data_IF_552786363098
#
_entry.id   IF_552786363098
#
_cell.length_a   1.000
_cell.length_b   1.000
_cell.length_c   1.000
_cell.angle_alpha   90.00
_cell.angle_beta   90.00
_cell.angle_gamma   90.00
#
_symmetry.space_group_name_H-M   'P 1'
#
loop_
_entity.id
_entity.type
_entity.pdbx_description
1 polymer ?
#
# COMPACT_ATOMS: atom_id res chain seq x y z
N UNK A 1 -28.18 -7.56 -19.33
CA UNK A 1 -27.43 -7.62 -18.09
C UNK A 1 -26.14 -6.64 -18.09
N UNK A 2 -26.36 -5.88 -16.11
CA UNK A 2 -25.41 -4.93 -15.93
C UNK A 2 -24.27 -5.64 -15.69
N UNK A 3 -23.17 -4.92 -16.23
CA UNK A 3 -21.63 -5.30 -16.17
C UNK A 3 -21.40 -4.61 -14.80
N UNK A 4 -21.25 -5.90 -13.29
CA UNK A 4 -20.50 -5.03 -12.32
C UNK A 4 -19.25 -4.87 -11.75
N UNK A 5 -18.84 -3.71 -11.30
CA UNK A 5 -16.99 -3.74 -11.61
C UNK A 5 -16.92 -3.99 -9.91
N UNK A 6 -16.08 -4.76 -9.71
CA UNK A 6 -15.89 -4.82 -8.18
C UNK A 6 -15.56 -3.40 -7.39
N UNK A 7 -15.96 -3.53 -6.15
CA UNK A 7 -15.43 -2.35 -5.07
C UNK A 7 -14.56 -2.98 -3.80
N UNK A 8 -13.70 -2.04 -3.67
CA UNK A 8 -12.43 -2.39 -2.55
C UNK A 8 -12.72 -1.74 -1.55
N UNK A 9 -12.71 -2.22 -0.79
CA UNK A 9 -12.22 -1.73 0.53
C UNK A 9 -10.71 -2.03 1.46
N UNK A 10 -10.41 -0.73 1.83
CA UNK A 10 -9.00 -1.21 3.00
C UNK A 10 -9.43 -0.63 4.41
N UNK A 11 -8.89 -1.22 5.06
CA UNK A 11 -8.86 -1.15 6.66
C UNK A 11 -7.73 -1.39 7.31
N UNK A 12 -7.08 -0.70 8.27
CA UNK A 12 -6.17 -0.85 9.09
C UNK A 12 -5.99 -0.57 10.43
N UNK A 13 -5.20 -1.05 11.00
CA UNK A 13 -5.08 -1.16 13.31
C UNK A 13 -3.61 -0.91 12.56
N UNK A 14 -3.23 -0.13 13.83
CA UNK A 14 -1.51 -0.08 14.15
C UNK A 14 -1.23 -0.68 15.62
N UNK A 15 -0.52 -1.71 14.77
CA UNK A 15 -0.23 -2.64 16.21
C UNK A 15 0.93 -2.03 17.22
N UNK A 16 1.67 -1.44 16.40
CA UNK A 16 3.07 -0.58 16.91
C UNK A 16 2.52 0.26 17.84
N UNK A 17 3.08 0.58 19.30
CA UNK A 17 2.47 1.41 20.52
C UNK A 17 3.34 2.78 19.90
N UNK A 18 2.13 4.04 20.45
CA UNK A 18 2.05 5.05 19.58
C UNK A 18 4.00 5.57 19.88
N UNK A 19 4.60 5.35 20.85
CA UNK A 19 5.91 5.67 21.47
C UNK A 19 7.28 4.70 20.82
N UNK A 20 6.69 3.74 19.78
CA UNK A 20 7.71 3.02 19.37
C UNK A 20 8.67 4.08 18.01
N UNK A 21 8.30 5.43 17.53
CA UNK A 21 8.88 5.75 16.69
C UNK A 21 8.65 7.30 17.05
N UNK A 22 9.70 8.19 16.98
CA UNK A 22 9.20 9.78 16.84
C UNK A 22 10.33 10.31 15.96
N UNK A 23 9.91 11.82 16.03
CA UNK A 23 10.85 12.37 14.82
C UNK A 23 12.02 12.44 15.39
N UNK A 24 12.75 12.15 16.33
CA UNK A 24 14.25 11.63 16.35
C UNK A 24 14.79 10.50 15.80
N UNK A 25 13.83 9.86 15.30
CA UNK A 25 14.43 8.70 14.52
C UNK A 25 13.85 8.77 12.98
N UNK A 26 13.63 9.56 12.62
CA UNK A 26 13.84 9.56 10.96
C UNK A 26 14.85 9.36 10.37
N UNK A 27 15.57 8.72 10.45
CA UNK A 27 17.12 8.29 10.18
C UNK A 27 17.42 6.80 10.39
N UNK A 28 16.46 6.50 11.68
CA UNK A 28 16.87 5.08 12.19
C UNK A 28 15.84 4.01 11.30
N UNK A 29 16.85 3.51 10.14
CA UNK A 29 15.73 2.34 9.54
C UNK A 29 15.32 1.03 10.19
N UNK A 30 15.94 0.49 10.98
CA UNK A 30 15.11 -0.56 12.29
C UNK A 30 14.34 -0.26 12.94
N UNK A 31 14.46 1.10 13.27
CA UNK A 31 13.43 2.06 13.89
C UNK A 31 11.80 1.71 13.04
N UNK A 32 11.90 2.18 11.57
CA UNK A 32 11.28 2.55 11.43
C UNK A 32 10.46 1.56 10.22
N UNK A 33 11.16 0.31 10.41
CA UNK A 33 10.79 -0.91 9.62
C UNK A 33 9.89 -1.77 10.96
N UNK A 34 10.06 -1.44 12.04
CA UNK A 34 9.53 -1.61 13.18
C UNK A 34 8.12 -1.08 13.42
N UNK A 35 7.80 -0.41 12.42
CA UNK A 35 6.38 0.29 12.89
C UNK A 35 5.19 -1.09 12.24
N UNK A 36 4.60 -1.34 12.69
CA UNK A 36 3.53 -2.14 11.97
C UNK A 36 2.11 -2.01 12.22
N UNK A 37 1.20 -2.04 10.96
CA UNK A 37 0.01 -2.21 10.91
C UNK A 37 -0.45 -3.67 10.73
N UNK A 38 -1.57 -3.86 10.79
CA UNK A 38 -2.57 -4.97 10.27
C UNK A 38 -3.18 -4.34 9.31
N UNK A 39 -3.18 -4.77 7.80
CA UNK A 39 -3.75 -3.97 6.55
C UNK A 39 -4.63 -5.13 6.13
N UNK A 40 -5.92 -5.09 5.89
CA UNK A 40 -6.76 -5.33 5.21
C UNK A 40 -7.59 -4.82 3.91
N UNK A 41 -7.14 -5.87 2.85
CA UNK A 41 -7.99 -5.41 1.66
C UNK A 41 -9.46 -6.29 1.27
N UNK A 42 -10.57 -5.50 1.37
CA UNK A 42 -11.65 -6.21 1.19
C UNK A 42 -12.05 -6.03 -0.62
N UNK A 43 -12.50 -6.90 -1.27
CA UNK A 43 -13.08 -6.71 -2.74
C UNK A 43 -14.65 -7.31 -2.59
N UNK A 44 -15.68 -6.92 -2.60
CA UNK A 44 -16.79 -7.00 -2.63
C UNK A 44 -17.12 -7.26 -0.93
N UNK A 45 -16.61 -6.71 -0.60
CA UNK A 45 -16.89 -7.11 1.26
C UNK A 45 -16.62 -8.47 1.88
N UNK A 46 -15.79 -9.56 0.87
CA UNK A 46 -14.91 -10.34 1.46
C UNK A 46 -13.24 -10.08 1.57
N UNK A 47 -12.63 -10.35 2.27
CA UNK A 47 -11.60 -10.02 2.80
C UNK A 47 -10.66 -11.08 1.70
N UNK A 48 -10.18 -10.31 1.06
CA UNK A 48 -9.08 -10.72 -0.16
C UNK A 48 -7.27 -10.40 0.17
N UNK A 49 -7.16 -9.56 1.29
CA UNK A 49 -5.58 -9.94 2.08
C UNK A 49 -6.11 -9.42 3.27
N UNK A 50 -5.19 -9.97 4.00
CA UNK A 50 -5.39 -9.41 5.83
C UNK A 50 -3.47 -10.11 5.99
N UNK A 51 -2.83 -9.18 6.52
CA UNK A 51 -1.55 -9.47 6.67
C UNK A 51 -0.99 -7.72 7.69
N UNK A 52 -0.19 -8.21 8.57
CA UNK A 52 0.69 -7.37 8.88
C UNK A 52 1.86 -6.59 7.87
N UNK A 53 1.79 -5.63 8.04
CA UNK A 53 3.21 -4.29 7.06
C UNK A 53 3.59 -4.02 7.80
N UNK A 54 4.69 -4.00 7.64
CA UNK A 54 5.59 -2.24 8.16
C UNK A 54 5.08 -1.55 7.19
N UNK A 55 4.21 -0.72 7.89
CA UNK A 55 3.22 -0.13 7.36
C UNK A 55 4.04 1.56 7.02
N UNK A 56 5.23 1.73 7.25
CA UNK A 56 6.06 3.35 6.80
C UNK A 56 6.44 2.73 5.95
N UNK A 57 6.88 1.77 5.78
CA UNK A 57 7.90 1.28 3.86
C UNK A 57 6.32 0.74 2.78
N UNK A 58 5.05 0.50 3.09
CA UNK A 58 3.95 0.32 3.08
C UNK A 58 3.54 1.72 1.97
N UNK A 59 3.59 3.00 2.88
CA UNK A 59 3.24 4.28 2.70
C UNK A 59 4.27 4.84 1.77
N UNK A 60 5.74 4.83 1.54
CA UNK A 60 6.21 4.96 1.04
C UNK A 60 5.72 4.58 -0.41
N UNK A 61 5.72 3.02 -0.52
CA UNK A 61 6.06 2.63 -1.70
C UNK A 61 4.20 3.31 -2.63
N UNK A 62 2.91 3.73 -1.97
CA UNK A 62 2.13 4.08 -2.15
C UNK A 62 2.60 5.58 -2.65
N UNK A 63 3.34 6.74 -2.06
CA UNK A 63 3.47 7.81 -2.02
C UNK A 63 4.59 7.69 -3.65
N UNK A 64 5.32 7.17 -3.48
CA UNK A 64 6.13 6.86 -4.91
C UNK A 64 5.27 6.92 -5.95
N UNK A 65 4.57 5.84 -5.89
CA UNK A 65 3.56 5.46 -7.18
C UNK A 65 2.55 6.68 -7.57
N UNK A 66 2.06 7.57 -6.86
CA UNK A 66 1.20 8.50 -6.57
C UNK A 66 2.25 9.78 -7.39
N UNK A 67 3.18 9.86 -6.91
CA UNK A 67 4.31 11.01 -7.79
C UNK A 67 4.53 10.43 -9.10
N UNK A 68 4.42 9.65 -9.33
CA UNK A 68 4.55 9.07 -11.17
C UNK A 68 3.23 8.75 -11.80
N UNK A 69 1.93 9.23 -11.36
CA UNK A 69 1.07 9.07 -12.45
C UNK A 69 0.99 10.81 -13.21
N UNK A 70 0.44 10.58 -13.94
CA UNK A 70 0.36 11.51 -15.09
C UNK A 70 -0.98 11.38 -15.90
N UNK A 71 -1.36 12.64 -16.33
CA UNK A 71 -2.62 12.97 -17.11
C UNK A 71 -2.65 11.70 -18.30
N UNK A 72 -1.61 11.13 -18.37
CA UNK A 72 -1.77 10.07 -19.89
C UNK A 72 -1.06 9.01 -19.57
N UNK A 73 -0.18 8.77 -18.36
CA UNK A 73 -0.10 7.79 -17.64
C UNK A 73 -0.08 7.12 -16.22
N UNK A 74 -1.01 6.20 -16.38
CA UNK A 74 -0.96 5.18 -14.41
C UNK A 74 0.14 3.98 -14.54
N UNK A 75 0.76 4.19 -14.08
CA UNK A 75 2.10 3.30 -13.84
C UNK A 75 1.11 1.88 -13.04
N UNK A 76 1.78 1.27 -13.08
CA UNK A 76 1.39 -0.12 -11.82
C UNK A 76 2.13 -0.15 -10.96
N UNK A 77 1.46 -0.04 -9.75
CA UNK A 77 1.86 0.06 -8.68
C UNK A 77 2.41 -1.77 -7.76
N UNK A 78 3.28 -1.47 -7.12
CA UNK A 78 3.80 -2.93 -6.78
C UNK A 78 4.53 -2.34 -5.37
N UNK A 79 4.28 -3.05 -4.16
CA UNK A 79 4.70 -2.85 -2.88
C UNK A 79 5.29 -4.20 -2.29
N UNK A 80 6.74 -4.43 -2.46
CA UNK A 80 7.56 -5.38 -2.12
C UNK A 80 8.13 -4.87 -0.64
N UNK A 81 8.69 -6.00 0.18
CA UNK A 81 8.92 -5.75 1.15
C UNK A 81 10.06 -6.41 1.69
N UNK A 82 11.67 -5.16 2.04
CA UNK A 82 12.79 -5.39 2.02
C UNK A 82 12.59 -7.17 2.82
N UNK A 83 12.23 -6.86 4.16
CA UNK A 83 11.83 -8.03 5.01
C UNK A 83 11.54 -9.63 3.82
N UNK A 84 11.01 -9.92 2.96
CA UNK A 84 11.08 -10.33 2.07
C UNK A 84 11.45 -10.43 0.96
N UNK A 85 12.72 -11.43 0.31
CA UNK A 85 13.60 -11.64 -0.26
C UNK A 85 13.35 -12.51 -1.97
N UNK A 86 12.08 -13.16 -1.55
CA UNK A 86 11.33 -13.88 -3.06
C UNK A 86 10.55 -13.31 -3.43
N UNK A 87 11.20 -12.61 -4.69
CA UNK A 87 10.04 -11.81 -5.80
C UNK A 87 9.68 -12.54 -7.02
N UNK A 88 10.54 -13.79 -7.10
CA UNK A 88 10.15 -14.79 -8.00
C UNK A 88 8.40 -14.68 -8.61
N UNK A 89 7.28 -15.17 -7.16
CA UNK A 89 6.26 -15.18 -6.64
C UNK A 89 5.39 -14.09 -7.01
N UNK A 90 5.83 -12.57 -6.92
CA UNK A 90 5.52 -11.87 -7.48
C UNK A 90 4.96 -10.47 -6.36
N UNK A 91 4.54 -9.66 -6.31
CA UNK A 91 4.03 -8.36 -5.13
C UNK A 91 3.50 -8.90 -4.24
N UNK A 92 3.83 -8.50 -2.79
CA UNK A 92 3.13 -8.51 -1.55
C UNK A 92 1.58 -7.47 -2.26
N UNK A 93 1.48 -6.79 -2.58
CA UNK A 93 0.45 -5.80 -2.98
C UNK A 93 0.40 -5.34 -4.62
N UNK A 94 -0.63 -5.27 -5.19
CA UNK A 94 -0.31 -5.31 -6.60
C UNK A 94 -1.31 -4.24 -6.96
N UNK A 95 -1.53 -2.90 -7.80
CA UNK A 95 -2.54 -3.04 -8.99
C UNK A 95 -1.77 -2.93 -10.18
N UNK A 96 -2.49 -3.36 -10.94
CA UNK A 96 -1.90 -3.46 -12.14
C UNK A 96 -3.64 -3.18 -13.66
N UNK A 97 -2.62 -1.99 -14.16
CA UNK A 97 -3.66 -1.70 -14.81
C UNK A 97 -3.50 -2.04 -16.72
N UNK A 98 -4.99 -2.01 -17.54
CA UNK A 98 -4.75 -3.08 -18.44
C UNK A 98 -6.21 -1.98 -18.79
N UNK A 99 -5.95 -0.92 -20.35
CA UNK A 99 -6.83 -0.27 -20.94
C UNK A 99 -7.55 0.71 -19.87
N UNK A 100 -9.04 0.39 -19.85
CA UNK A 100 -9.29 1.39 -18.57
C UNK A 100 -9.66 0.64 -17.64
N UNK A 101 -8.81 -0.62 -17.57
CA UNK A 101 -9.57 -1.10 -16.24
C UNK A 101 -8.14 -1.43 -15.63
N UNK A 102 -8.48 -2.15 -14.31
CA UNK A 102 -7.18 -2.09 -13.41
C UNK A 102 -7.65 -3.61 -12.64
N UNK A 103 -6.44 -4.51 -12.57
CA UNK A 103 -7.18 -5.87 -11.45
C UNK A 103 -5.90 -5.28 -9.78
N UNK A 104 -6.73 -6.17 -8.81
CA UNK A 104 -5.38 -5.96 -7.42
C UNK A 104 -5.30 -7.25 -7.55
N UNK A 105 -3.73 -7.69 -7.48
CA UNK A 105 -2.88 -8.75 -6.61
C UNK A 105 -2.39 -9.24 -5.74
N UNK A 106 -1.81 -10.02 -4.94
CA UNK A 106 -1.35 -10.28 -3.87
C UNK A 106 -0.50 -11.57 -4.09
N UNK A 107 0.39 -11.75 -3.83
CA UNK A 107 0.92 -13.56 -3.10
C UNK A 107 0.49 -13.81 -2.20
N UNK A 108 -0.22 -12.69 -1.37
CA UNK A 108 -0.52 -13.55 0.36
C UNK A 108 -1.72 -13.71 0.02
N UNK A 109 -3.04 -13.42 -0.93
CA UNK A 109 -4.13 -13.24 -1.03
C UNK A 109 -5.20 -14.57 -0.44
N UNK A 110 -5.48 -14.36 1.04
CA UNK A 110 -6.09 -14.68 1.18
C UNK A 110 -7.52 -16.00 0.77
N UNK A 111 -8.02 -15.57 -0.39
CA UNK A 111 -8.40 -16.27 -1.29
C UNK A 111 -8.35 -15.83 -2.81
N UNK A 112 -8.98 -16.22 -3.24
CA UNK A 112 -8.73 -16.06 -4.96
C UNK A 112 -10.11 -15.61 -5.30
N UNK A 113 -10.11 -14.16 -5.31
CA UNK A 113 -11.40 -13.35 -5.74
C UNK A 113 -10.77 -12.93 -6.39
N UNK A 114 -11.13 -13.16 -8.03
CA UNK A 114 -11.04 -12.68 -9.31
C UNK A 114 -11.65 -11.56 -9.14
N UNK A 115 -11.01 -9.38 -9.62
CA UNK A 115 -11.68 -8.53 -9.50
C UNK A 115 -10.71 -8.09 -10.82
N UNK A 116 -12.19 -6.62 -11.30
CA UNK A 116 -11.69 -6.16 -12.29
C UNK A 116 -12.28 -4.64 -11.81
N UNK A 117 -11.60 -3.97 -11.46
CA UNK A 117 -12.08 -2.53 -11.41
C UNK A 117 -11.86 -1.23 -12.23
N UNK A 118 -13.17 -0.56 -12.42
CA UNK A 118 -12.74 1.17 -13.51
C UNK A 118 -11.37 1.44 -13.14
N UNK A 119 -10.80 1.52 -14.30
CA UNK A 119 -9.13 2.69 -13.82
C UNK A 119 -9.58 3.08 -13.27
N UNK A 120 -10.51 4.78 -13.17
CA UNK A 120 -10.69 5.97 -12.71
C UNK A 120 -11.08 5.63 -10.82
N UNK A 121 -11.85 4.82 -11.05
CA UNK A 121 -12.34 4.42 -9.70
C UNK A 121 -11.45 3.87 -8.63
N UNK A 122 -10.40 3.02 -9.23
CA UNK A 122 -9.06 2.05 -8.03
C UNK A 122 -7.75 2.95 -7.94
N UNK A 123 -8.02 3.91 -8.86
CA UNK A 123 -6.50 5.01 -8.74
C UNK A 123 -7.42 6.29 -7.84
N UNK A 124 -8.62 6.58 -7.84
CA UNK A 124 -9.06 7.22 -6.73
C UNK A 124 -9.16 6.74 -5.25
N UNK A 125 -9.08 5.35 -5.12
CA UNK A 125 -9.29 4.74 -4.04
C UNK A 125 -8.05 4.64 -3.49
N UNK A 126 -6.80 4.12 -4.26
CA UNK A 126 -5.20 3.78 -3.66
C UNK A 126 -5.22 5.62 -3.71
N UNK A 127 -5.21 6.55 -3.85
CA UNK A 127 -5.10 7.58 -4.02
C UNK A 127 -5.60 8.17 -2.29
N UNK A 128 -6.76 8.44 -2.12
CA UNK A 128 -7.55 8.58 -0.64
C UNK A 128 -6.72 7.66 -0.24
N UNK A 129 -6.38 5.95 -0.10
CA UNK A 129 -5.47 5.62 0.90
C UNK A 129 -4.49 6.21 1.12
N UNK A 130 -3.63 6.64 0.06
CA UNK A 130 -2.20 7.52 0.80
C UNK A 130 -2.25 8.44 1.68
N UNK A 131 -3.82 9.32 0.87
CA UNK A 131 -3.82 10.27 1.84
C UNK A 131 -4.41 10.44 3.41
N UNK A 132 -5.39 9.49 3.36
CA UNK A 132 -6.19 9.18 4.73
C UNK A 132 -4.58 8.29 5.65
N UNK A 133 -3.88 7.49 4.98
CA UNK A 133 -2.90 6.82 5.80
C UNK A 133 -1.83 7.49 6.53
N UNK A 134 -1.41 8.77 5.33
CA UNK A 134 -0.44 9.69 5.84
C UNK A 134 -1.05 10.19 6.93
N UNK A 135 -2.39 11.01 7.21
CA UNK A 135 -3.07 11.58 8.28
C UNK A 135 -3.11 10.60 9.22
N UNK A 136 -3.62 9.43 9.23
CA UNK A 136 -3.68 8.47 10.23
C UNK A 136 -1.89 8.07 11.15
N UNK A 137 -1.06 7.91 10.12
CA UNK A 137 0.24 7.86 10.55
C UNK A 137 0.68 9.06 11.21
N UNK A 138 0.38 9.99 11.06
CA UNK A 138 1.15 11.36 11.52
C UNK A 138 0.65 11.52 12.91
N UNK A 139 -0.85 11.57 12.51
CA UNK A 139 -1.70 11.27 14.41
C UNK A 139 -1.78 10.66 15.41
N UNK A 140 -1.42 9.37 15.01
CA UNK A 140 -1.41 8.18 16.01
C UNK A 140 0.14 8.33 16.56
N UNK A 141 1.09 8.09 15.62
CA UNK A 141 2.81 8.51 16.26
C UNK A 141 3.38 9.62 16.18
N UNK A 142 2.83 10.85 16.00
CA UNK A 142 3.32 12.71 16.34
C UNK A 142 4.49 12.84 15.55
N UNK A 143 4.41 12.16 14.41
CA UNK A 143 5.48 12.51 13.54
C UNK A 143 5.33 13.33 12.16
N UNK A 144 5.73 13.59 11.26
CA UNK A 144 6.20 14.34 10.08
C UNK A 144 6.35 13.45 9.20
N UNK A 145 5.62 12.26 8.30
CA UNK A 145 6.48 11.68 7.41
C UNK A 145 7.26 11.95 6.46
N UNK A 146 7.05 13.56 6.00
CA UNK A 146 7.91 13.84 4.89
C UNK A 146 9.42 13.83 5.21
N UNK A 147 9.72 14.44 7.16
CA UNK A 147 11.13 13.90 7.56
C UNK A 147 11.69 12.71 7.02
N UNK A 148 10.66 11.76 7.16
CA UNK A 148 11.59 10.07 7.16
C UNK A 148 11.11 9.67 5.55
N UNK A 149 10.72 10.26 4.71
CA UNK A 149 10.39 9.69 3.28
C UNK A 149 11.53 8.86 3.01
N UNK A 150 12.49 9.78 2.36
CA UNK A 150 13.94 9.47 2.41
C UNK A 150 14.58 8.25 2.98
N UNK A 151 14.73 8.18 4.28
CA UNK A 151 14.96 7.32 4.92
C UNK A 151 14.42 5.80 4.76
N UNK A 152 13.14 5.65 4.34
CA UNK A 152 12.25 4.67 4.51
C UNK A 152 12.82 3.84 3.59
N UNK A 153 13.08 2.82 4.09
CA UNK A 153 13.43 1.70 3.05
C UNK A 153 12.23 0.94 1.44
N UNK A 154 12.75 0.86 0.49
CA UNK A 154 11.82 0.38 -0.06
C UNK A 154 12.83 -0.27 -1.70
N UNK A 155 12.12 -1.59 -2.00
CA UNK A 155 12.89 -2.38 -3.14
C UNK A 155 11.95 -1.59 -4.71
N UNK A 156 13.39 -1.49 -4.95
CA UNK A 156 13.52 -1.38 -6.28
C UNK A 156 13.23 -2.30 -7.20
N UNK A 157 12.09 -2.72 -7.69
CA UNK A 157 12.20 -3.68 -8.75
C UNK A 157 11.82 -3.43 -10.62
N UNK A 158 12.63 -3.24 -10.99
CA UNK A 158 12.93 -2.53 -12.45
C UNK A 158 11.69 -4.26 -13.53
N UNK A 159 11.02 -2.70 -14.05
CA UNK A 159 9.71 -4.09 -14.86
C UNK A 159 10.02 -3.83 -16.11
#
# INVERSE_FOLDING_TARGET
MVSISSKISFEYEFISNKEIISNKHNKDVPSILAVEAMFTIKINDEIYFQSELAILEFYKALFRWKEKITKDNIPKFQYYTVEYDDYEDGAIISLLPFSDKARVKSIWAESDIYNVFDLNYIVTEFVDLEQKLRKDIEEYFDIKLMNFIKYISHTLIES
#
